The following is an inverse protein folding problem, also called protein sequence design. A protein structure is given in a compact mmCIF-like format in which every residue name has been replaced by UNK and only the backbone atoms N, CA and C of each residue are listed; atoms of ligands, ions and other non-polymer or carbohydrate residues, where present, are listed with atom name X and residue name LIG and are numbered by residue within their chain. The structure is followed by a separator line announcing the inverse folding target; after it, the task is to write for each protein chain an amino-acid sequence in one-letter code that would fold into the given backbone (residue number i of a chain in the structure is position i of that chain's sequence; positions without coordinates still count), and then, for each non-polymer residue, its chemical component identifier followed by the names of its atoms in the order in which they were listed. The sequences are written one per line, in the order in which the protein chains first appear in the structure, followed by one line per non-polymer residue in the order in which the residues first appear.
data_IF_615713869701
#
_entry.id   IF_615713869701
#
_cell.length_a   1.000
_cell.length_b   1.000
_cell.length_c   1.000
_cell.angle_alpha   90.00
_cell.angle_beta   90.00
_cell.angle_gamma   90.00
#
_symmetry.space_group_name_H-M   'P 1'
#
loop_
_entity.id
_entity.type
_entity.pdbx_description
1 polymer ?
#
# COMPACT_ATOMS: atom_id res chain seq x y z
N UNK A 1 -14.49 -41.98 -4.01
CA UNK A 1 -15.13 -42.19 -5.22
C UNK A 1 -14.85 -43.68 -5.14
N UNK A 2 -14.57 -44.51 -4.75
CA UNK A 2 -13.70 -45.97 -5.27
C UNK A 2 -14.68 -47.32 -4.45
N UNK A 3 -15.47 -46.54 -3.33
CA UNK A 3 -16.63 -47.58 -2.55
C UNK A 3 -17.79 -47.56 -3.28
N UNK A 4 -18.44 -47.23 -4.05
CA UNK A 4 -19.84 -47.44 -4.72
C UNK A 4 -20.04 -49.05 -5.75
N UNK A 5 -18.46 -48.82 -6.61
CA UNK A 5 -18.67 -49.77 -7.56
C UNK A 5 -18.56 -51.43 -7.08
N UNK A 6 -18.38 -51.88 -5.82
CA UNK A 6 -18.45 -53.02 -5.39
C UNK A 6 -19.46 -53.42 -4.79
N UNK A 7 -20.90 -52.65 -4.72
CA UNK A 7 -21.94 -53.41 -4.03
C UNK A 7 -22.44 -54.00 -5.22
N UNK A 8 -22.15 -53.85 -6.49
CA UNK A 8 -23.37 -54.40 -7.43
C UNK A 8 -23.20 -55.64 -8.06
N UNK A 9 -22.31 -56.57 -7.60
CA UNK A 9 -22.50 -57.42 -7.88
C UNK A 9 -22.59 -58.65 -7.07
N UNK A 10 -23.03 -58.80 -5.90
CA UNK A 10 -23.70 -60.22 -4.71
C UNK A 10 -25.15 -59.88 -5.15
N UNK A 11 -25.74 -59.34 -5.36
CA UNK A 11 -27.13 -59.19 -5.38
C UNK A 11 -27.97 -60.36 -6.21
N UNK A 12 -27.46 -60.96 -7.35
CA UNK A 12 -28.25 -61.56 -8.59
C UNK A 12 -28.01 -63.73 -8.02
N UNK A 13 -26.98 -63.74 -6.84
CA UNK A 13 -26.90 -65.29 -6.95
C UNK A 13 -27.13 -65.88 -5.58
N UNK A 14 -28.78 -65.81 -5.57
CA UNK A 14 -29.52 -67.12 -4.45
C UNK A 14 -30.66 -67.26 -4.44
N UNK A 15 -31.69 -67.11 -5.50
CA UNK A 15 -33.06 -67.31 -5.51
C UNK A 15 -33.06 -68.93 -6.45
N UNK A 16 -33.04 -69.96 -5.62
CA UNK A 16 -33.07 -71.77 -6.05
C UNK A 16 -34.51 -71.99 -5.25
N UNK A 17 -35.65 -72.18 -5.70
CA UNK A 17 -36.89 -72.71 -4.87
C UNK A 17 -36.42 -74.11 -4.19
N UNK A 18 -36.42 -74.05 -3.39
CA UNK A 18 -37.35 -75.45 -2.69
C UNK A 18 -37.78 -74.75 -0.90
N UNK A 19 -39.27 -74.81 -0.91
CA UNK A 19 -39.48 -74.71 0.40
C UNK A 19 -40.32 -75.74 0.80
N UNK A 20 -39.65 -76.47 1.68
CA UNK A 20 -40.15 -77.86 2.16
C UNK A 20 -39.03 -78.54 4.02
N UNK A 21 -39.79 -78.05 4.81
CA UNK A 21 -39.56 -78.12 5.83
C UNK A 21 -38.53 -77.17 6.75
N UNK A 22 -39.12 -76.86 8.18
CA UNK A 22 -38.79 -76.88 9.38
C UNK A 22 -38.09 -75.09 9.38
N UNK A 23 -38.27 -74.76 10.98
CA UNK A 23 -38.21 -73.49 11.79
C UNK A 23 -36.57 -72.83 11.70
N UNK A 24 -35.80 -73.42 10.83
CA UNK A 24 -34.37 -73.23 10.76
C UNK A 24 -34.29 -71.76 10.06
N UNK A 25 -34.91 -71.85 8.69
CA UNK A 25 -34.87 -70.28 8.06
C UNK A 25 -35.24 -69.06 8.43
N UNK A 26 -36.09 -68.71 9.42
CA UNK A 26 -36.14 -67.89 10.48
C UNK A 26 -34.82 -67.06 10.84
N UNK A 27 -34.02 -68.24 11.72
CA UNK A 27 -32.60 -67.83 12.97
C UNK A 27 -31.71 -67.07 11.93
N UNK A 28 -31.29 -67.88 10.53
CA UNK A 28 -30.64 -67.44 9.83
C UNK A 28 -30.51 -65.99 8.96
N UNK A 29 -31.56 -65.86 9.11
CA UNK A 29 -32.14 -64.85 8.18
C UNK A 29 -32.29 -63.52 9.15
N UNK A 30 -32.72 -63.71 10.20
CA UNK A 30 -32.56 -62.83 11.84
C UNK A 30 -31.23 -62.04 11.71
N UNK A 31 -30.36 -63.52 12.33
CA UNK A 31 -28.61 -63.79 12.06
C UNK A 31 -27.98 -62.65 10.83
N UNK A 32 -28.53 -62.73 9.62
CA UNK A 32 -27.97 -62.27 8.52
C UNK A 32 -28.45 -60.85 8.73
N UNK A 33 -29.44 -60.16 9.33
CA UNK A 33 -30.25 -59.05 9.47
C UNK A 33 -30.14 -58.36 10.74
N UNK A 34 -29.23 -58.56 11.67
CA UNK A 34 -28.65 -58.17 13.10
C UNK A 34 -27.24 -58.24 12.41
N UNK A 35 -26.49 -59.17 11.86
CA UNK A 35 -25.15 -59.00 11.52
C UNK A 35 -25.61 -57.37 10.45
N UNK A 36 -26.03 -57.46 9.21
CA UNK A 36 -26.12 -56.39 8.47
C UNK A 36 -26.51 -54.77 9.09
N UNK A 37 -27.42 -55.16 9.91
CA UNK A 37 -27.18 -53.90 11.10
C UNK A 37 -26.75 -52.99 11.99
N UNK A 38 -25.21 -54.55 12.34
CA UNK A 38 -24.16 -54.03 12.76
C UNK A 38 -23.30 -53.50 11.97
N UNK A 39 -23.13 -53.79 10.97
CA UNK A 39 -22.11 -53.56 10.03
C UNK A 39 -22.23 -51.96 9.62
N UNK A 40 -23.66 -51.89 9.44
CA UNK A 40 -24.18 -50.49 8.65
C UNK A 40 -23.83 -49.42 9.86
N UNK A 41 -24.18 -49.61 11.18
CA UNK A 41 -23.96 -48.72 12.54
C UNK A 41 -22.91 -48.65 12.55
N UNK A 42 -21.80 -49.45 12.23
CA UNK A 42 -20.27 -49.55 12.73
C UNK A 42 -19.52 -48.52 11.47
N UNK A 43 -20.08 -48.71 10.02
CA UNK A 43 -19.59 -47.56 9.23
C UNK A 43 -19.76 -46.45 9.37
N UNK A 44 -21.57 -46.06 9.81
CA UNK A 44 -21.52 -44.57 10.28
C UNK A 44 -20.75 -44.28 11.20
N UNK A 45 -20.68 -44.84 12.33
CA UNK A 45 -19.68 -44.36 13.02
C UNK A 45 -18.13 -44.13 13.05
N UNK A 46 -17.33 -45.46 12.15
CA UNK A 46 -16.55 -45.05 11.81
C UNK A 46 -15.78 -43.79 10.82
N UNK A 47 -17.38 -43.66 9.99
CA UNK A 47 -17.21 -42.16 8.71
C UNK A 47 -17.72 -41.21 9.65
N UNK A 48 -18.04 -41.12 10.99
CA UNK A 48 -18.86 -39.73 11.72
C UNK A 48 -17.29 -39.80 12.20
N UNK A 49 -16.46 -40.26 13.16
CA UNK A 49 -15.02 -40.08 13.14
C UNK A 49 -14.13 -39.67 12.63
N UNK A 50 -13.99 -40.47 11.44
CA UNK A 50 -13.10 -39.83 10.73
C UNK A 50 -13.27 -38.64 10.28
N UNK A 51 -14.44 -38.10 9.87
CA UNK A 51 -14.99 -36.52 9.61
C UNK A 51 -14.67 -36.07 11.28
N UNK A 52 -14.77 -36.22 11.96
CA UNK A 52 -14.57 -35.63 13.46
C UNK A 52 -13.23 -35.79 13.51
N UNK A 53 -12.64 -35.83 13.19
CA UNK A 53 -11.00 -36.26 13.25
C UNK A 53 -9.80 -35.21 12.03
N UNK A 54 -10.66 -35.53 11.02
CA UNK A 54 -10.48 -34.52 9.60
C UNK A 54 -10.39 -32.86 10.09
N UNK A 55 -11.65 -32.87 10.63
CA UNK A 55 -12.27 -31.07 10.97
C UNK A 55 -11.60 -30.70 11.96
N UNK A 56 -11.28 -31.64 12.82
CA UNK A 56 -10.34 -31.53 14.42
C UNK A 56 -9.19 -31.03 13.76
N UNK A 57 -8.27 -31.45 12.44
CA UNK A 57 -7.10 -31.84 12.41
C UNK A 57 -6.72 -30.09 11.51
N UNK A 58 -7.38 -30.30 10.34
CA UNK A 58 -7.80 -28.90 9.60
C UNK A 58 -7.65 -27.60 10.35
N UNK A 59 -8.79 -27.45 11.57
CA UNK A 59 -8.61 -26.51 12.49
C UNK A 59 -6.89 -26.29 13.61
N UNK A 60 -6.91 -27.07 13.29
CA UNK A 60 -5.14 -26.87 14.67
C UNK A 60 -4.26 -26.66 13.43
N UNK A 61 -4.31 -27.59 11.84
CA UNK A 61 -2.82 -26.91 11.25
C UNK A 61 -3.12 -25.24 10.85
N UNK A 62 -5.09 -24.72 10.77
CA UNK A 62 -4.65 -23.17 10.34
C UNK A 62 -4.51 -22.09 11.76
N UNK A 63 -4.93 -22.88 12.76
CA UNK A 63 -4.42 -21.98 14.20
C UNK A 63 -2.92 -21.54 14.19
N UNK A 64 -2.29 -23.05 13.62
CA UNK A 64 -1.13 -23.15 14.04
C UNK A 64 -0.11 -22.02 12.58
N UNK A 65 -0.49 -22.05 11.65
CA UNK A 65 -0.28 -20.72 10.69
C UNK A 65 -0.60 -19.85 10.89
N UNK A 66 -1.81 -19.64 11.40
CA UNK A 66 -1.69 -18.21 12.29
C UNK A 66 -0.88 -17.56 13.25
N UNK A 67 -1.15 -18.57 14.26
CA UNK A 67 -0.01 -18.31 15.39
C UNK A 67 1.54 -17.84 15.01
N UNK A 68 1.94 -18.45 13.37
CA UNK A 68 3.12 -18.20 13.41
C UNK A 68 3.28 -16.98 12.33
N UNK A 69 2.16 -16.29 12.11
CA UNK A 69 2.19 -15.00 10.90
C UNK A 69 1.40 -13.59 12.05
N UNK A 70 0.97 -14.09 12.74
CA UNK A 70 0.34 -12.58 13.97
C UNK A 70 1.65 -12.16 14.47
N UNK A 71 2.88 -12.85 14.97
CA UNK A 71 3.69 -11.82 15.61
C UNK A 71 4.31 -11.43 14.55
N UNK A 72 4.56 -11.98 13.09
CA UNK A 72 5.28 -11.48 12.10
C UNK A 72 4.92 -10.14 11.50
N UNK A 73 3.22 -10.41 10.96
CA UNK A 73 2.21 -9.03 10.82
C UNK A 73 2.84 -8.04 11.95
N UNK A 74 2.36 -8.12 13.00
CA UNK A 74 2.32 -7.01 14.23
C UNK A 74 4.18 -6.33 13.87
N UNK A 75 5.19 -6.97 13.93
CA UNK A 75 6.00 -6.78 13.59
C UNK A 75 6.77 -5.57 12.43
N UNK A 76 5.85 -5.89 11.39
CA UNK A 76 5.72 -5.45 10.20
C UNK A 76 5.48 -4.17 10.58
N UNK A 77 4.18 -3.99 11.28
CA UNK A 77 3.32 -2.94 11.04
C UNK A 77 4.09 -2.12 12.34
N UNK A 78 4.87 -2.73 13.38
CA UNK A 78 5.55 -1.64 14.15
C UNK A 78 6.95 -0.97 13.48
N UNK A 79 7.41 -1.69 12.38
CA UNK A 79 8.24 -1.01 11.79
C UNK A 79 7.99 -0.16 10.82
N UNK A 80 6.71 -0.52 10.13
CA UNK A 80 6.22 0.16 8.99
C UNK A 80 6.22 1.73 9.64
N UNK A 81 5.48 2.14 11.28
CA UNK A 81 4.75 3.11 11.66
C UNK A 81 6.17 3.50 11.82
N UNK A 82 7.13 2.93 12.27
CA UNK A 82 8.44 4.02 13.03
C UNK A 82 9.25 4.64 11.92
N UNK A 83 9.11 3.85 10.75
CA UNK A 83 9.55 4.63 9.59
C UNK A 83 9.17 5.61 8.94
N UNK A 84 7.77 5.11 8.67
CA UNK A 84 6.63 6.33 8.56
C UNK A 84 6.83 7.37 9.50
N UNK A 85 7.19 7.55 10.56
CA UNK A 85 7.51 8.97 11.34
C UNK A 85 8.45 9.35 11.43
N UNK A 86 9.76 8.60 11.03
CA UNK A 86 11.53 9.05 10.41
C UNK A 86 11.37 9.55 9.10
N UNK A 87 10.94 8.96 8.37
CA UNK A 87 10.44 9.99 7.42
C UNK A 87 9.95 11.19 7.14
N UNK A 88 8.79 11.26 8.24
CA UNK A 88 7.64 12.32 8.34
C UNK A 88 8.64 13.45 8.92
N UNK A 89 9.87 12.92 10.08
CA UNK A 89 10.14 14.19 10.71
C UNK A 89 11.71 14.57 9.92
N UNK A 90 12.00 13.77 8.48
CA UNK A 90 13.17 13.96 7.89
C UNK A 90 12.91 14.58 6.71
N UNK A 91 11.56 15.13 6.40
CA UNK A 91 10.58 15.15 4.78
C UNK A 91 10.90 16.68 5.76
N UNK A 92 9.96 16.62 6.78
CA UNK A 92 10.08 18.40 7.58
C UNK A 92 11.38 18.62 7.72
N UNK A 93 11.99 18.47 8.61
CA UNK A 93 13.93 18.81 8.31
C UNK A 93 13.41 19.32 6.99
N UNK A 94 14.06 18.63 5.98
CA UNK A 94 14.30 18.98 4.43
C UNK A 94 13.48 20.20 4.07
N UNK A 95 12.17 20.38 4.02
CA UNK A 95 11.07 21.15 3.86
C UNK A 95 11.69 22.32 4.69
N UNK A 96 11.87 22.78 6.17
CA UNK A 96 12.45 23.47 6.74
C UNK A 96 13.59 24.41 6.21
N UNK A 97 14.79 23.64 5.96
CA UNK A 97 15.99 23.60 5.96
C UNK A 97 15.91 24.58 3.92
N UNK A 98 14.76 24.15 3.47
CA UNK A 98 14.54 24.29 1.83
C UNK A 98 14.14 26.06 1.84
N UNK A 99 13.24 25.77 2.67
CA UNK A 99 12.58 27.24 3.22
C UNK A 99 13.38 28.21 3.63
N UNK A 100 14.58 27.83 4.61
CA UNK A 100 15.46 29.11 4.74
C UNK A 100 16.64 29.04 4.15
N UNK A 101 17.11 28.50 2.99
CA UNK A 101 17.72 28.93 2.09
C UNK A 101 17.31 29.48 0.81
N UNK A 102 15.89 29.31 0.99
CA UNK A 102 15.19 30.02 0.01
C UNK A 102 15.18 31.54 0.15
N UNK A 103 14.75 31.96 1.47
CA UNK A 103 14.62 33.00 2.07
C UNK A 103 15.78 34.00 1.41
N UNK A 104 17.22 33.21 1.71
CA UNK A 104 18.79 33.66 1.57
C UNK A 104 18.80 33.98 0.52
N UNK A 105 17.96 32.76 -0.59
CA UNK A 105 17.98 33.23 -2.01
C UNK A 105 17.45 34.58 -2.59
N UNK A 106 16.29 34.63 -2.34
CA UNK A 106 15.93 35.83 -2.29
C UNK A 106 16.34 36.87 -2.40
N UNK A 107 16.82 37.35 -0.99
CA UNK A 107 17.65 38.17 -0.97
C UNK A 107 19.30 38.62 -1.53
N UNK A 108 19.85 37.64 -1.99
CA UNK A 108 20.24 37.32 -3.01
C UNK A 108 20.66 37.84 -4.56
N UNK A 109 19.15 37.18 -4.94
CA UNK A 109 18.94 37.94 -6.17
C UNK A 109 17.91 39.30 -5.92
N UNK A 110 17.87 39.75 -4.92
CA UNK A 110 17.27 41.30 -4.73
C UNK A 110 18.47 42.27 -5.04
N UNK A 111 19.61 41.45 -4.82
CA UNK A 111 20.55 42.62 -4.82
C UNK A 111 21.74 42.67 -5.81
N UNK A 112 21.08 41.18 -6.61
CA UNK A 112 21.52 40.80 -7.67
C UNK A 112 20.90 41.66 -9.10
N UNK A 113 19.53 41.93 -8.95
CA UNK A 113 18.73 42.99 -9.40
C UNK A 113 19.24 44.43 -9.71
N UNK A 114 19.34 45.05 -8.18
CA UNK A 114 20.10 46.35 -7.25
C UNK A 114 21.50 46.25 -8.30
N UNK A 115 22.17 45.39 -8.22
CA UNK A 115 23.38 45.64 -9.24
C UNK A 115 23.24 45.66 -10.78
N UNK A 116 22.50 44.47 -11.31
CA UNK A 116 22.22 44.66 -12.53
C UNK A 116 21.63 46.23 -13.09
N UNK A 117 20.98 46.75 -12.25
CA UNK A 117 20.14 47.97 -12.14
C UNK A 117 21.05 49.30 -12.60
N UNK A 118 21.92 48.97 -11.61
CA UNK A 118 23.45 50.24 -11.55
C UNK A 118 24.27 49.99 -13.02
N UNK A 119 24.15 48.76 -13.11
CA UNK A 119 25.01 48.36 -14.57
C UNK A 119 24.42 49.16 -15.98
N UNK A 120 22.68 48.80 -15.75
CA UNK A 120 22.36 49.50 -16.55
C UNK A 120 22.33 51.40 -16.75
N UNK A 121 22.36 51.96 -15.69
CA UNK A 121 22.67 53.07 -15.59
C UNK A 121 23.64 53.69 -16.12
N UNK A 122 24.92 52.78 -15.80
CA UNK A 122 26.34 53.14 -15.99
C UNK A 122 26.60 52.95 -17.29
N UNK A 123 25.60 52.26 -17.86
CA UNK A 123 25.86 52.01 -19.82
C UNK A 123 25.28 53.38 -20.46
N UNK A 124 24.04 53.52 -19.36
CA UNK A 124 23.50 54.60 -20.23
C UNK A 124 24.15 55.94 -20.23
N UNK A 125 24.87 56.27 -18.77
CA UNK A 125 25.81 57.42 -19.12
C UNK A 125 26.75 57.32 -20.07
N UNK A 126 27.86 56.38 -20.01
CA UNK A 126 28.64 55.55 -20.75
C UNK A 126 28.18 55.79 -22.72
N UNK A 127 26.56 55.64 -22.72
CA UNK A 127 26.65 56.01 -23.92
C UNK A 127 26.52 57.45 -24.28
N UNK A 128 26.03 57.88 -23.02
CA UNK A 128 25.59 59.52 -23.14
C UNK A 128 26.61 60.45 -23.80
N UNK A 129 27.79 59.67 -23.12
CA UNK A 129 29.60 60.48 -23.47
C UNK A 129 29.98 60.02 -24.31
N UNK A 130 29.24 58.95 -25.14
CA UNK A 130 30.03 58.19 -26.40
C UNK A 130 31.15 57.47 -26.36
N UNK A 131 31.33 56.60 -24.61
CA UNK A 131 32.02 55.70 -25.00
C UNK A 131 31.68 53.93 -25.13
N UNK A 132 30.10 54.13 -25.01
CA UNK A 132 29.46 52.60 -25.09
C UNK A 132 28.41 52.73 -26.17
N UNK A 133 27.88 51.93 -26.57
CA UNK A 133 27.28 51.62 -27.72
C UNK A 133 25.44 51.73 -27.61
N UNK A 134 24.46 51.22 -28.05
CA UNK A 134 23.33 51.28 -28.12
C UNK A 134 23.18 49.48 -27.81
N UNK A 135 24.02 48.72 -28.56
CA UNK A 135 24.33 47.17 -28.26
C UNK A 135 24.45 47.11 -27.18
N UNK A 136 25.63 47.85 -26.15
CA UNK A 136 25.78 47.95 -25.16
C UNK A 136 24.47 47.90 -23.89
N UNK A 137 23.76 48.82 -24.06
CA UNK A 137 22.88 49.12 -23.23
C UNK A 137 21.50 48.20 -23.41
N UNK A 138 21.20 47.49 -25.06
CA UNK A 138 20.03 46.60 -24.49
C UNK A 138 21.07 44.91 -24.12
N UNK A 139 22.46 44.62 -24.52
CA UNK A 139 23.06 43.74 -23.55
C UNK A 139 22.88 43.96 -22.24
N UNK A 140 22.80 44.97 -21.16
CA UNK A 140 22.68 45.50 -19.70
C UNK A 140 21.53 45.48 -19.64
N UNK A 141 20.49 45.65 -20.46
CA UNK A 141 19.31 45.81 -20.19
C UNK A 141 18.51 44.54 -19.94
N UNK A 142 18.86 43.67 -21.12
CA UNK A 142 18.53 42.08 -21.39
C UNK A 142 18.77 41.62 -20.02
N UNK A 143 20.37 41.62 -19.43
CA UNK A 143 20.31 41.28 -18.35
C UNK A 143 19.88 41.58 -16.87
N UNK A 144 19.12 42.52 -16.98
CA UNK A 144 18.98 43.37 -15.56
C UNK A 144 16.73 42.58 -15.99
N UNK A 145 16.49 42.44 -17.27
CA UNK A 145 15.16 41.61 -17.17
C UNK A 145 15.41 39.96 -17.00
N UNK A 146 16.58 39.41 -17.22
CA UNK A 146 17.09 38.40 -16.43
C UNK A 146 17.13 38.17 -15.10
N UNK A 147 17.22 38.90 -14.51
CA UNK A 147 17.70 39.00 -13.34
C UNK A 147 16.63 38.83 -12.71
N UNK A 148 15.66 39.84 -13.14
CA UNK A 148 14.02 39.69 -12.47
C UNK A 148 13.20 39.18 -12.39
N UNK A 149 13.56 37.82 -13.64
CA UNK A 149 12.69 36.84 -14.21
C UNK A 149 13.40 35.89 -13.03
N UNK A 150 14.68 36.08 -12.92
CA UNK A 150 15.17 34.72 -11.39
C UNK A 150 15.08 35.29 -10.40
N UNK A 151 15.27 36.73 -10.16
CA UNK A 151 14.26 36.68 -8.55
C UNK A 151 12.88 36.98 -8.34
N UNK A 152 11.89 36.36 -9.40
CA UNK A 152 10.34 36.13 -9.55
C UNK A 152 10.48 34.60 -9.45
N UNK A 153 11.16 33.98 -10.10
CA UNK A 153 10.98 32.36 -9.88
C UNK A 153 11.71 32.17 -8.59
N UNK A 154 12.56 33.01 -7.66
CA UNK A 154 13.31 32.59 -6.57
C UNK A 154 12.09 32.90 -4.99
N UNK A 155 11.06 33.35 -5.84
CA UNK A 155 9.81 34.03 -4.68
C UNK A 155 8.62 32.41 -4.97
N UNK A 156 8.63 32.46 -5.95
CA UNK A 156 8.01 31.11 -6.44
C UNK A 156 8.58 30.08 -5.71
N UNK A 157 9.75 29.61 -6.04
CA UNK A 157 10.00 28.56 -5.02
C UNK A 157 10.04 28.52 -3.83
N UNK A 158 9.70 29.79 -3.30
CA UNK A 158 9.78 30.09 -1.52
C UNK A 158 8.63 29.58 -1.30
N UNK A 159 7.57 30.13 -2.12
CA UNK A 159 6.14 30.12 -1.99
C UNK A 159 5.90 28.30 -1.90
N UNK A 160 6.36 27.44 -3.07
CA UNK A 160 6.21 26.17 -2.86
C UNK A 160 6.81 25.13 -1.70
N UNK A 161 8.27 26.00 -1.30
CA UNK A 161 8.94 25.27 -0.14
C UNK A 161 8.31 25.98 1.29
N UNK A 162 6.78 26.94 1.29
CA UNK A 162 6.41 27.03 2.78
C UNK A 162 5.04 25.87 2.26
N UNK A 163 4.28 25.82 1.24
CA UNK A 163 3.17 24.98 0.88
C UNK A 163 3.99 22.96 1.59
N UNK A 164 5.19 22.81 0.57
CA UNK A 164 5.89 22.05 1.30
C UNK A 164 5.93 21.81 2.48
N UNK A 165 6.47 22.04 3.45
CA UNK A 165 6.05 22.58 5.02
C UNK A 165 5.28 22.61 5.28
N UNK A 166 4.12 22.89 5.20
CA UNK A 166 2.86 22.85 5.47
C UNK A 166 2.12 21.24 5.12
N UNK A 167 2.66 20.43 3.80
CA UNK A 167 2.07 19.48 3.66
C UNK A 167 2.73 18.99 4.77
N UNK A 168 4.04 18.93 4.90
CA UNK A 168 4.70 17.67 5.91
C UNK A 168 4.34 17.28 7.49
N UNK A 169 3.68 18.88 7.92
CA UNK A 169 3.61 19.05 9.29
C UNK A 169 1.78 18.93 9.07
N UNK A 170 1.43 18.53 8.23
CA UNK A 170 -0.49 18.14 8.21
C UNK A 170 -1.06 19.25 8.47
N UNK A 171 -0.33 20.44 8.42
CA UNK A 171 -1.33 22.13 8.29
C UNK A 171 -1.84 22.61 7.32
N UNK A 172 -1.78 21.83 5.91
CA UNK A 172 -2.32 22.46 4.93
C UNK A 172 -3.93 22.09 4.97
N UNK A 173 -4.36 23.18 5.03
CA UNK A 173 -5.56 23.66 5.06
C UNK A 173 -6.14 24.61 3.96
N UNK A 174 -7.43 24.18 3.34
CA UNK A 174 -8.58 25.18 2.27
C UNK A 174 -7.82 26.73 2.66
N UNK A 175 -7.96 27.23 3.61
CA UNK A 175 -7.83 28.36 4.43
C UNK A 175 -6.91 28.83 3.81
N UNK A 176 -5.50 28.36 4.08
CA UNK A 176 -4.27 28.71 4.39
C UNK A 176 -3.86 28.71 2.60
N UNK A 177 -4.25 28.30 1.63
CA UNK A 177 -4.21 27.96 0.06
C UNK A 177 -4.90 29.92 0.01
N UNK A 178 -6.10 30.13 0.23
CA UNK A 178 -6.37 31.42 -0.08
C UNK A 178 -5.60 32.50 0.07
N UNK A 179 -4.90 32.27 1.75
CA UNK A 179 -3.58 33.25 1.98
C UNK A 179 -2.45 33.32 0.98
N UNK A 180 -2.37 32.60 -0.08
CA UNK A 180 -1.42 32.74 -0.99
C UNK A 180 -1.95 33.20 -2.59
N UNK A 181 -3.21 33.03 -2.55
CA UNK A 181 -3.81 34.24 -3.84
C UNK A 181 -2.95 35.14 -4.02
N UNK A 182 -2.50 35.74 -5.17
CA UNK A 182 -1.85 36.70 -5.22
C UNK A 182 -2.82 37.49 -5.61
N UNK A 183 -3.21 38.50 -5.03
CA UNK A 183 -3.88 39.65 -4.92
C UNK A 183 -2.84 41.27 -5.29
#
# INVERSE_FOLDING_TARGET
MYWLQMAHICLSCHFTPDMAKTGAVTITTIIYFMMLFLALTLKVIICSMALTFLFHYSRVAARFHNLMKQPIAVQAAKYSTMEAQRKAATDTRSAWLSLTNGKALINAQKNAVESSREKVVSVQYGREMGFRTVNDELDAQQKYFSALKDQAEARFNYLNALINLAQSTGSLSIDMLNFFQCR
#
